data_IF_497579241798
#
_entry.id   IF_497579241798
#
_cell.length_a   1.000
_cell.length_b   1.000
_cell.length_c   1.000
_cell.angle_alpha   90.00
_cell.angle_beta   90.00
_cell.angle_gamma   90.00
#
_symmetry.space_group_name_H-M   'P 1'
#
loop_
_entity.id
_entity.type
_entity.pdbx_description
1 polymer ?
#
# COMPACT_ATOMS: atom_id res chain seq x y z
N UNK A 1 -16.44 -11.10 -15.26
CA UNK A 1 -15.66 -10.39 -13.94
C UNK A 1 -14.69 -9.81 -14.38
N UNK A 2 -15.32 -8.36 -14.02
CA UNK A 2 -13.87 -7.22 -14.86
C UNK A 2 -12.71 -7.23 -13.44
N UNK A 3 -11.70 -8.05 -13.69
CA UNK A 3 -10.47 -8.35 -13.21
C UNK A 3 -9.14 -7.01 -13.37
N UNK A 4 -9.75 -5.74 -13.12
CA UNK A 4 -8.26 -5.17 -13.81
C UNK A 4 -7.05 -5.73 -12.98
N UNK A 5 -6.06 -6.06 -13.93
CA UNK A 5 -4.44 -6.26 -13.93
C UNK A 5 -3.89 -5.53 -13.02
N UNK A 6 -2.77 -5.85 -12.45
CA UNK A 6 -1.40 -4.64 -11.63
C UNK A 6 -1.50 -4.10 -12.97
N UNK A 7 -0.96 -4.45 -14.19
CA UNK A 7 -0.12 -3.89 -15.37
C UNK A 7 -1.30 -2.52 -16.23
N UNK A 8 -3.14 -3.38 -16.11
CA UNK A 8 -3.94 -2.09 -16.73
C UNK A 8 -4.04 -1.14 -16.03
N UNK A 9 -3.82 -1.86 -14.29
CA UNK A 9 -3.76 -0.46 -13.53
C UNK A 9 -3.02 0.72 -12.98
N UNK A 10 -1.32 0.01 -13.25
CA UNK A 10 -0.44 0.91 -14.09
C UNK A 10 -0.53 1.70 -15.11
N UNK A 11 -1.34 0.83 -15.94
CA UNK A 11 -1.32 2.29 -17.44
C UNK A 11 -1.93 3.14 -17.23
N UNK A 12 -3.16 2.47 -16.87
CA UNK A 12 -4.22 3.51 -16.54
C UNK A 12 -4.11 4.79 -15.46
N UNK A 13 -2.80 4.57 -14.33
CA UNK A 13 -2.64 5.50 -13.46
C UNK A 13 -1.07 6.52 -14.23
N UNK A 14 -0.54 5.80 -15.02
CA UNK A 14 0.49 6.47 -15.71
C UNK A 14 -0.10 7.76 -16.75
N UNK A 15 -1.09 7.71 -17.03
CA UNK A 15 -2.24 8.52 -17.62
C UNK A 15 -2.85 10.27 -17.06
N UNK A 16 -2.18 11.29 -16.96
CA UNK A 16 -2.57 12.36 -15.86
C UNK A 16 -3.49 12.97 -15.75
N UNK A 17 -4.30 13.08 -16.31
CA UNK A 17 -5.72 13.28 -16.70
C UNK A 17 -6.87 12.38 -16.04
N UNK A 18 -5.95 11.26 -15.67
CA UNK A 18 -6.85 9.38 -15.25
C UNK A 18 -6.69 9.49 -13.79
N UNK A 19 -7.88 9.60 -12.63
CA UNK A 19 -7.75 9.28 -11.42
C UNK A 19 -8.74 8.81 -11.13
N UNK A 20 -8.63 8.13 -9.86
CA UNK A 20 -9.79 7.47 -9.18
C UNK A 20 -10.62 8.58 -8.91
N UNK A 21 -11.91 8.64 -8.90
CA UNK A 21 -12.95 9.03 -8.12
C UNK A 21 -12.79 9.86 -6.73
N UNK A 22 -12.39 11.03 -6.96
CA UNK A 22 -11.89 11.63 -5.61
C UNK A 22 -13.54 10.98 -4.07
N UNK A 23 -14.10 11.60 -4.69
CA UNK A 23 -15.42 11.22 -3.86
C UNK A 23 -15.66 9.98 -3.20
N UNK A 24 -15.34 8.73 -4.15
CA UNK A 24 -15.04 7.40 -4.02
C UNK A 24 -14.36 7.21 -2.88
N UNK A 25 -12.90 7.57 -3.52
CA UNK A 25 -12.01 7.40 -2.46
C UNK A 25 -11.72 8.08 -0.89
N UNK A 26 -12.38 9.06 -1.04
CA UNK A 26 -12.81 10.04 0.27
C UNK A 26 -13.52 9.43 0.94
N UNK A 27 -14.86 8.32 0.30
CA UNK A 27 -15.93 7.69 1.03
C UNK A 27 -15.60 6.54 1.51
N UNK A 28 -14.44 5.70 0.73
CA UNK A 28 -13.32 4.61 0.79
C UNK A 28 -12.71 4.48 2.22
N UNK A 29 -11.60 5.85 2.16
CA UNK A 29 -11.39 6.29 2.99
C UNK A 29 -12.02 6.13 4.37
N UNK A 30 -12.66 6.80 4.57
CA UNK A 30 -13.49 7.16 5.53
C UNK A 30 -14.12 5.62 6.41
N UNK A 31 -14.68 5.34 5.12
CA UNK A 31 -15.08 3.34 5.70
C UNK A 31 -14.36 3.02 6.13
N UNK A 32 -12.67 2.64 5.55
CA UNK A 32 -11.39 2.38 6.54
C UNK A 32 -11.34 2.56 7.63
N UNK A 33 -11.24 4.02 7.87
CA UNK A 33 -10.96 4.55 9.24
C UNK A 33 -12.01 3.97 10.75
N UNK A 34 -13.05 4.36 9.82
CA UNK A 34 -14.13 3.62 10.98
C UNK A 34 -14.44 2.49 10.79
N UNK A 35 -14.19 1.24 10.19
CA UNK A 35 -13.87 -0.12 10.37
C UNK A 35 -12.48 -0.34 11.08
N UNK A 36 -11.64 0.48 10.79
CA UNK A 36 -10.25 -0.03 12.00
C UNK A 36 -10.80 0.60 13.03
N UNK A 37 -11.24 1.63 13.16
CA UNK A 37 -11.53 1.74 14.93
C UNK A 37 -12.79 1.12 15.50
N UNK A 38 -13.47 0.47 15.04
CA UNK A 38 -14.47 -0.34 15.16
C UNK A 38 -13.78 -2.13 15.83
N UNK A 39 -13.00 -2.26 15.06
CA UNK A 39 -12.27 -3.17 15.61
C UNK A 39 -11.01 -3.08 16.75
N UNK A 40 -11.01 -1.65 17.26
CA UNK A 40 -9.90 -1.60 18.88
C UNK A 40 -11.72 -1.47 19.67
N UNK A 41 -11.75 -2.52 20.12
CA UNK A 41 -13.04 -2.33 21.37
C UNK A 41 -12.63 -1.54 22.45
N UNK A 42 -13.48 -0.56 22.77
CA UNK A 42 -12.74 0.58 24.19
C UNK A 42 -12.60 -0.10 25.50
N UNK A 43 -12.47 -1.94 25.51
CA UNK A 43 -13.11 -2.38 26.39
C UNK A 43 -11.67 -3.14 26.69
N UNK A 44 -10.17 -2.40 27.03
CA UNK A 44 -9.14 -2.56 27.92
C UNK A 44 -8.32 -4.46 27.58
N UNK A 45 -8.75 -4.92 26.61
CA UNK A 45 -8.14 -6.59 26.31
C UNK A 45 -7.95 -7.15 25.13
N UNK A 46 -8.53 -5.94 24.16
CA UNK A 46 -8.30 -6.94 22.60
C UNK A 46 -6.52 -6.25 22.14
N UNK A 47 -5.85 -7.15 22.82
CA UNK A 47 -4.61 -6.75 21.63
C UNK A 47 -5.26 -6.71 20.05
N UNK A 48 -4.85 -5.59 19.57
CA UNK A 48 -5.77 -5.74 18.29
C UNK A 48 -4.56 -6.46 17.64
N UNK A 49 -4.85 -7.48 16.98
CA UNK A 49 -4.06 -8.61 16.00
C UNK A 49 -3.17 -8.01 15.33
N UNK A 50 -2.07 -7.59 14.70
CA UNK A 50 -1.00 -7.05 14.31
C UNK A 50 -1.01 -7.49 12.53
N UNK A 51 -1.60 -8.47 12.54
CA UNK A 51 -2.63 -8.83 11.01
C UNK A 51 -4.01 -7.80 10.67
N UNK A 52 -4.55 -7.74 11.59
CA UNK A 52 -5.72 -6.93 11.15
C UNK A 52 -5.15 -5.31 10.84
N UNK A 53 -4.47 -4.73 11.65
CA UNK A 53 -3.50 -3.56 11.58
C UNK A 53 -3.10 -3.39 10.01
N UNK A 54 -1.75 -4.78 9.86
CA UNK A 54 -1.30 -4.99 8.61
C UNK A 54 -2.32 -4.99 7.69
N UNK A 55 -3.29 -5.39 7.32
CA UNK A 55 -4.42 -5.29 6.46
C UNK A 55 -4.91 -4.36 5.75
N UNK A 56 -5.33 -3.93 7.30
CA UNK A 56 -5.65 -2.43 7.14
C UNK A 56 -4.70 -1.14 6.67
N UNK A 57 -3.44 -0.99 6.91
CA UNK A 57 -2.27 -0.35 6.59
C UNK A 57 -2.19 -0.46 4.66
N UNK A 58 -2.21 -2.12 4.52
CA UNK A 58 -2.23 -2.41 3.13
C UNK A 58 -3.25 -2.23 1.78
N UNK A 59 -4.40 -2.00 2.45
CA UNK A 59 -5.85 -0.90 2.11
C UNK A 59 -5.47 0.22 1.76
N UNK A 60 -5.29 0.96 2.74
CA UNK A 60 -5.14 2.51 3.18
C UNK A 60 -3.65 2.62 1.69
N UNK A 61 -2.84 1.58 1.56
CA UNK A 61 -1.51 2.13 0.55
C UNK A 61 -1.81 1.74 -0.72
N UNK A 62 -2.59 1.27 -0.70
CA UNK A 62 -3.50 0.76 -2.11
C UNK A 62 -4.42 2.06 -2.85
N UNK A 63 -5.39 2.36 -1.80
CA UNK A 63 -6.06 3.31 -1.99
C UNK A 63 -5.62 4.64 -2.40
N UNK A 64 -4.17 5.03 -1.32
CA UNK A 64 -3.15 6.52 -1.67
C UNK A 64 -2.60 6.32 -2.92
N UNK A 65 -2.33 4.65 -3.26
CA UNK A 65 -1.83 4.68 -4.78
C UNK A 65 -2.91 4.97 -6.13
N UNK A 66 -4.65 4.86 -5.49
CA UNK A 66 -5.39 4.95 -6.53
C UNK A 66 -5.62 6.47 -6.51
N UNK A 67 -5.29 7.12 -5.78
CA UNK A 67 -5.37 8.98 -5.24
C UNK A 67 -3.98 9.51 -6.09
N UNK A 68 -3.42 9.01 -6.79
CA UNK A 68 -1.67 8.84 -7.11
C UNK A 68 -0.42 9.86 -6.09
N UNK A 69 -0.94 9.70 -4.61
CA UNK A 69 -0.62 10.14 -3.55
C UNK A 69 0.77 9.26 -3.58
N UNK A 70 1.53 8.92 -4.45
CA UNK A 70 2.79 7.89 -3.98
C UNK A 70 3.57 7.58 -2.84
N UNK A 71 4.34 8.88 -2.66
CA UNK A 71 5.12 8.84 -1.12
C UNK A 71 4.42 8.59 -0.14
N UNK A 72 3.29 8.86 0.21
CA UNK A 72 1.97 8.77 1.03
C UNK A 72 1.63 7.25 0.90
N UNK A 73 1.52 6.33 0.06
CA UNK A 73 1.27 4.88 0.12
C UNK A 73 2.77 4.22 -0.17
N UNK A 74 3.92 5.00 -0.44
CA UNK A 74 5.27 3.81 -0.13
C UNK A 74 5.34 4.25 1.43
N UNK A 75 5.20 5.36 2.10
CA UNK A 75 5.15 5.27 3.65
C UNK A 75 4.25 4.26 4.60
N UNK A 76 3.29 4.24 3.70
CA UNK A 76 2.01 3.33 4.57
C UNK A 76 2.25 1.97 4.29
N UNK A 77 3.00 1.67 3.10
CA UNK A 77 3.02 0.26 3.07
C UNK A 77 4.40 -0.41 3.72
N UNK A 78 4.82 0.65 3.85
CA UNK A 78 6.44 0.19 4.42
C UNK A 78 6.39 0.07 6.21
N UNK A 79 5.44 0.81 6.71
CA UNK A 79 4.63 0.70 8.40
C UNK A 79 4.35 -0.51 7.74
N UNK A 80 2.96 -1.32 6.96
CA UNK A 80 2.86 -2.42 7.01
C UNK A 80 3.51 -3.55 6.63
N UNK A 81 4.71 -3.18 6.30
CA UNK A 81 6.32 -4.12 5.95
C UNK A 81 6.53 -4.75 7.52
N UNK A 82 6.82 -3.45 8.25
CA UNK A 82 7.37 -3.94 9.80
C UNK A 82 6.28 -4.53 10.50
N UNK A 83 5.15 -4.72 10.05
CA UNK A 83 3.82 -5.52 10.95
C UNK A 83 3.87 -6.93 10.42
N UNK A 84 3.97 -7.08 8.52
CA UNK A 84 4.07 -7.85 8.26
C UNK A 84 5.40 -9.37 8.77
N UNK A 85 6.51 -8.39 9.00
CA UNK A 85 7.63 -9.02 9.61
C UNK A 85 7.19 -9.56 10.94
N UNK A 86 6.75 -8.69 11.27
CA UNK A 86 6.60 -8.98 12.69
C UNK A 86 5.70 -10.01 12.88
N UNK A 87 4.73 -9.92 12.44
CA UNK A 87 3.40 -10.82 12.58
C UNK A 87 3.95 -12.23 11.69
N UNK A 88 5.40 -12.53 11.03
CA UNK A 88 5.52 -13.58 9.92
C UNK A 88 4.71 -13.94 8.47
N UNK A 89 4.00 -12.82 8.36
CA UNK A 89 2.60 -12.98 7.76
C UNK A 89 3.37 -12.79 5.81
N UNK A 90 3.54 -13.82 5.43
CA UNK A 90 3.89 -13.99 4.18
C UNK A 90 2.75 -13.55 3.17
N UNK A 91 1.75 -13.50 3.72
CA UNK A 91 0.51 -12.73 2.46
C UNK A 91 0.96 -11.25 2.71
N UNK A 92 1.18 -10.58 3.77
CA UNK A 92 1.45 -9.43 4.27
C UNK A 92 2.70 -9.33 3.21
N UNK A 93 3.96 -9.78 3.16
CA UNK A 93 5.22 -9.28 2.33
C UNK A 93 4.84 -8.82 1.26
N UNK A 94 4.11 -10.33 0.46
CA UNK A 94 3.57 -10.59 -0.84
C UNK A 94 2.88 -9.10 -1.69
N UNK A 95 1.66 -9.04 -0.66
CA UNK A 95 0.39 -7.94 -0.96
C UNK A 95 1.37 -6.59 -0.81
N UNK A 96 2.56 -6.24 -0.22
CA UNK A 96 3.63 -4.86 0.20
C UNK A 96 5.03 -4.83 -1.52
N UNK A 97 5.22 -6.48 -1.60
CA UNK A 97 5.59 -6.33 -2.97
C UNK A 97 5.28 -6.03 -4.11
N UNK A 98 3.67 -6.40 -4.09
CA UNK A 98 2.80 -5.70 -5.64
C UNK A 98 2.47 -4.49 -5.45
N UNK A 99 2.45 -3.86 -4.41
CA UNK A 99 2.59 -2.59 -3.97
C UNK A 99 3.82 -1.78 -4.69
N UNK A 100 4.88 -1.79 -3.93
CA UNK A 100 6.25 -1.84 -4.65
C UNK A 100 6.52 -2.13 -6.09
N UNK A 101 5.89 -3.22 -6.66
CA UNK A 101 6.45 -3.46 -8.00
C UNK A 101 5.35 -2.13 -8.67
N UNK A 102 4.03 -1.68 -8.44
CA UNK A 102 3.34 -0.88 -9.44
C UNK A 102 4.09 0.52 -9.12
N UNK A 103 4.34 1.27 -7.61
CA UNK A 103 5.09 1.99 -7.71
C UNK A 103 6.24 2.04 -8.00
N UNK A 104 7.08 1.60 -8.15
CA UNK A 104 8.75 1.27 -9.05
C UNK A 104 7.68 1.81 -10.27
N UNK A 105 7.05 1.10 -11.23
CA UNK A 105 6.67 2.00 -12.59
C UNK A 105 5.58 2.83 -12.76
N UNK A 106 5.25 3.92 -11.70
CA UNK A 106 4.56 4.80 -11.59
C UNK A 106 5.44 6.09 -11.52
N UNK A 107 6.84 5.83 -10.42
CA UNK A 107 7.65 6.86 -9.75
C UNK A 107 8.67 6.58 -9.16
N UNK A 108 9.45 5.56 -10.30
CA UNK A 108 10.91 5.03 -9.53
C UNK A 108 11.77 5.99 -8.92
N UNK A 109 11.94 6.79 -9.32
CA UNK A 109 13.09 7.95 -9.16
C UNK A 109 12.86 8.18 -7.53
N UNK A 110 11.06 7.90 -6.57
CA UNK A 110 10.97 8.59 -5.67
C UNK A 110 11.65 7.69 -4.45
N UNK A 111 12.36 8.60 -3.64
CA UNK A 111 13.52 7.99 -2.47
C UNK A 111 12.89 6.88 -1.58
N UNK A 112 11.11 7.14 -1.17
CA UNK A 112 10.88 6.19 -0.29
C UNK A 112 9.87 4.97 -1.04
N UNK A 113 10.01 4.94 -2.62
CA UNK A 113 10.00 3.66 -3.06
C UNK A 113 11.25 3.01 -2.90
N UNK A 114 12.48 3.93 -3.12
CA UNK A 114 13.78 3.08 -3.08
C UNK A 114 14.13 2.78 -1.77
N UNK A 115 13.58 3.32 -0.68
CA UNK A 115 13.96 2.85 0.85
C UNK A 115 12.73 1.59 0.67
N UNK A 116 11.49 1.74 0.28
CA UNK A 116 10.33 0.43 0.54
C UNK A 116 11.29 -0.93 -0.44
N UNK A 117 11.92 -0.90 -1.85
CA UNK A 117 12.96 -1.70 -2.13
C UNK A 117 14.03 -2.07 -1.38
N UNK A 118 14.50 -1.27 -0.69
CA UNK A 118 15.74 -2.33 0.68
C UNK A 118 15.33 -2.41 1.70
N UNK A 119 14.21 -2.00 2.05
CA UNK A 119 13.19 -3.07 3.22
C UNK A 119 12.62 -4.61 2.86
N UNK A 120 12.36 -4.51 1.19
CA UNK A 120 12.05 -5.76 0.61
C UNK A 120 13.02 -6.41 0.02
N UNK A 121 14.27 -5.95 0.22
CA UNK A 121 16.03 -6.80 -0.24
C UNK A 121 15.71 -7.48 -1.73
N UNK A 122 15.45 -6.10 -2.21
CA UNK A 122 15.18 -5.89 -3.86
C UNK A 122 16.07 -4.88 -4.37
N UNK A 123 17.15 -5.45 -4.52
CA UNK A 123 18.22 -4.38 -4.91
C UNK A 123 18.01 -4.33 -6.53
N UNK A 124 17.52 -3.04 -7.04
CA UNK A 124 17.31 -2.73 -8.19
C UNK A 124 18.99 -3.00 -9.09
N UNK A 125 18.63 -3.86 -10.37
CA UNK A 125 19.80 -3.73 -11.10
C UNK A 125 20.85 -2.36 -11.44
N UNK A 126 21.92 -2.71 -10.60
CA UNK A 126 23.11 -1.49 -10.74
C UNK A 126 23.09 -1.18 -12.22
N UNK A 127 22.26 -0.41 -12.55
CA UNK A 127 22.59 0.42 -14.07
C UNK A 127 23.90 1.24 -13.83
N UNK A 128 24.86 0.72 -14.52
CA UNK A 128 26.52 1.21 -14.82
C UNK A 128 26.22 2.68 -15.03
N UNK A 129 26.21 3.72 -14.53
CA UNK A 129 26.21 5.05 -15.17
C UNK A 129 27.30 5.61 -15.85
#
# INVERSE_FOLDING_TARGET
>A
MFHTTDEELVQALKDPYRKADAKLLADATTALAAATKHLHPNNGTAMVSRTIVMASLVTEARLLLLGKEYEQSAKVAQTALDLAKAAHSKKGEQDIRRIYMMLRELVERNPYVANLAVELNIFPPVTAL
#
